data_IF_059764900627
#
_entry.id   IF_059764900627
#
_cell.length_a   1.000
_cell.length_b   1.000
_cell.length_c   1.000
_cell.angle_alpha   90.00
_cell.angle_beta   90.00
_cell.angle_gamma   90.00
#
_symmetry.space_group_name_H-M   'P 1'
#
loop_
_entity.id
_entity.type
_entity.pdbx_description
1 polymer ?
#
# COMPACT_ATOMS: atom_id res chain seq x y z
N UNK A 1 -22.35 7.39 20.79
CA UNK A 1 -22.13 8.34 19.57
C UNK A 1 -20.61 6.87 19.50
N UNK A 2 -21.25 6.36 18.34
CA UNK A 2 -19.46 5.70 17.66
C UNK A 2 -18.97 6.50 16.72
N UNK A 3 -17.58 7.20 16.87
CA UNK A 3 -17.00 7.75 15.09
C UNK A 3 -16.40 6.65 14.67
N UNK A 4 -17.23 5.72 13.31
CA UNK A 4 -17.18 5.22 12.10
C UNK A 4 -16.15 6.14 11.80
N UNK A 5 -14.54 5.08 11.63
CA UNK A 5 -13.45 6.04 10.99
C UNK A 5 -13.66 5.56 9.49
N UNK A 6 -14.57 5.90 8.49
CA UNK A 6 -14.93 6.09 7.25
C UNK A 6 -13.73 6.33 6.25
N UNK A 7 -13.03 6.49 7.42
CA UNK A 7 -11.51 7.27 6.21
C UNK A 7 -10.29 5.98 5.66
N UNK A 8 -10.99 4.93 5.73
CA UNK A 8 -9.69 4.11 5.62
C UNK A 8 -10.19 3.43 4.29
N UNK A 9 -11.38 3.78 3.25
CA UNK A 9 -11.34 2.83 2.37
C UNK A 9 -11.28 3.99 0.91
N UNK A 10 -10.61 5.04 1.07
CA UNK A 10 -10.51 5.78 -0.29
C UNK A 10 -9.29 5.38 -1.04
N UNK A 11 -9.79 4.61 -1.59
CA UNK A 11 -9.04 3.54 -2.49
C UNK A 11 -7.40 3.77 -2.60
N UNK A 12 -6.58 2.94 -1.73
CA UNK A 12 -5.36 2.78 -1.49
C UNK A 12 -4.61 2.54 -2.97
N UNK A 13 -5.21 1.37 -4.21
CA UNK A 13 -4.59 1.83 -5.03
C UNK A 13 -4.45 2.94 -6.09
N UNK A 14 -5.71 4.01 -5.69
CA UNK A 14 -5.89 5.13 -6.64
C UNK A 14 -4.83 6.07 -6.30
N UNK A 15 -4.08 6.13 -4.99
CA UNK A 15 -2.90 6.87 -4.58
C UNK A 15 -1.62 6.33 -5.18
N UNK A 16 -1.95 4.75 -5.44
CA UNK A 16 -0.17 4.00 -6.09
C UNK A 16 -0.16 4.46 -7.35
N UNK A 17 -1.65 4.65 -8.05
CA UNK A 17 -1.33 4.43 -9.51
C UNK A 17 -0.65 6.06 -9.75
N UNK A 18 -1.50 7.08 -9.06
CA UNK A 18 -1.12 8.64 -8.92
C UNK A 18 0.23 8.61 -8.70
N UNK A 19 1.22 8.06 -7.44
CA UNK A 19 2.79 7.74 -7.39
C UNK A 19 3.54 7.45 -8.51
N UNK A 20 2.86 6.10 -9.12
CA UNK A 20 3.57 5.12 -10.22
C UNK A 20 3.28 6.40 -11.32
N UNK A 21 2.80 7.10 -11.87
CA UNK A 21 2.22 8.06 -12.97
C UNK A 21 3.25 8.90 -12.77
N UNK A 22 3.96 9.39 -11.13
CA UNK A 22 4.05 10.67 -10.97
C UNK A 22 5.53 10.96 -11.86
N UNK A 23 5.18 12.47 -12.64
CA UNK A 23 6.69 12.46 -13.51
C UNK A 23 6.60 11.73 -15.28
N UNK A 24 5.66 11.37 -15.24
CA UNK A 24 5.18 11.09 -16.18
C UNK A 24 4.98 11.66 -17.96
N UNK A 25 5.21 12.12 -18.84
CA UNK A 25 4.22 12.59 -19.61
C UNK A 25 2.80 11.95 -19.52
N UNK A 26 1.69 12.53 -19.89
CA UNK A 26 0.52 12.19 -20.11
C UNK A 26 0.14 11.26 -21.27
N UNK A 27 1.20 10.95 -22.23
CA UNK A 27 1.33 9.76 -23.10
C UNK A 27 1.57 8.69 -22.42
N UNK A 28 2.77 8.67 -21.99
CA UNK A 28 3.69 7.98 -21.02
C UNK A 28 2.45 7.10 -19.55
N UNK A 29 2.31 7.76 -18.97
CA UNK A 29 1.55 7.88 -18.27
C UNK A 29 0.51 6.91 -18.68
N UNK A 30 -0.78 7.10 -19.86
CA UNK A 30 -1.62 6.17 -19.94
C UNK A 30 -1.50 5.14 -20.76
N UNK A 31 -0.40 5.08 -21.05
CA UNK A 31 0.81 3.68 -21.54
C UNK A 31 0.87 2.49 -20.34
N UNK A 32 1.48 3.62 -19.65
CA UNK A 32 1.86 2.80 -18.28
C UNK A 32 0.38 2.06 -17.86
N UNK A 33 -0.51 3.13 -17.16
CA UNK A 33 -2.11 2.92 -16.55
C UNK A 33 -2.43 1.80 -17.63
N UNK A 34 -2.32 1.65 -18.86
CA UNK A 34 -3.32 0.66 -19.59
C UNK A 34 -2.25 -1.02 -19.42
N UNK A 35 -0.77 -0.13 -19.30
CA UNK A 35 -0.66 -1.62 -19.08
C UNK A 35 0.02 -2.81 -17.37
N UNK A 36 -0.53 -1.97 -16.37
CA UNK A 36 -0.68 -2.18 -15.28
C UNK A 36 -2.13 -2.71 -15.32
N UNK A 37 -3.41 -2.03 -15.74
CA UNK A 37 -4.78 -2.68 -15.81
C UNK A 37 -4.57 -4.20 -16.89
N UNK A 38 -4.11 -4.40 -17.68
CA UNK A 38 -4.00 -5.61 -18.55
C UNK A 38 -3.56 -6.63 -17.74
N UNK A 39 -2.27 -6.43 -17.07
CA UNK A 39 -1.63 -7.29 -16.61
C UNK A 39 -2.78 -7.57 -14.95
N UNK A 40 -3.14 -6.74 -14.41
CA UNK A 40 -3.79 -7.05 -13.11
C UNK A 40 -5.52 -7.70 -13.25
N UNK A 41 -5.61 -7.74 -15.01
CA UNK A 41 -6.81 -8.41 -15.04
C UNK A 41 -6.39 -10.16 -15.90
N UNK A 42 -5.08 -10.07 -16.30
CA UNK A 42 -4.35 -11.62 -16.14
C UNK A 42 -4.26 -12.19 -14.98
N UNK A 43 -3.61 -11.25 -14.07
CA UNK A 43 -2.99 -12.13 -12.69
C UNK A 43 -4.52 -12.29 -12.00
N UNK A 44 -5.39 -11.51 -12.15
CA UNK A 44 -6.79 -11.72 -11.49
C UNK A 44 -7.70 -13.35 -12.00
N UNK A 45 -7.37 -13.45 -13.26
CA UNK A 45 -7.95 -14.57 -13.92
C UNK A 45 -7.09 -15.78 -13.57
N UNK A 46 -6.02 -15.77 -13.44
CA UNK A 46 -5.07 -16.17 -13.09
C UNK A 46 -5.00 -17.27 -11.36
N UNK A 47 -5.36 -15.93 -10.61
CA UNK A 47 -5.57 -16.16 -9.29
C UNK A 47 -7.06 -16.45 -9.17
N UNK A 48 -8.10 -16.28 -9.98
CA UNK A 48 -9.72 -17.38 -9.91
C UNK A 48 -9.20 -19.02 -10.31
N UNK A 49 -7.91 -19.13 -11.68
CA UNK A 49 -8.08 -20.52 -11.56
C UNK A 49 -7.00 -20.91 -10.68
N UNK A 50 -6.20 -20.37 -9.46
CA UNK A 50 -5.47 -20.89 -8.40
C UNK A 50 -4.16 -21.07 -8.63
N UNK A 51 -4.06 -20.83 -10.11
CA UNK A 51 -2.45 -20.23 -10.14
C UNK A 51 -2.19 -18.75 -9.62
N UNK A 52 -1.91 -18.97 -8.43
CA UNK A 52 -1.29 -17.68 -7.46
C UNK A 52 0.00 -17.72 -7.77
N UNK A 53 0.81 -16.81 -7.81
CA UNK A 53 2.52 -16.52 -7.73
C UNK A 53 3.04 -16.95 -6.65
N UNK A 54 4.08 -17.50 -6.40
CA UNK A 54 4.62 -17.49 -4.98
C UNK A 54 4.72 -16.63 -4.38
N UNK A 55 4.12 -16.36 -3.32
CA UNK A 55 4.05 -15.28 -2.25
C UNK A 55 5.55 -15.76 -1.65
N UNK A 56 5.72 -14.54 -2.03
CA UNK A 56 7.41 -13.95 -1.26
C UNK A 56 7.41 -13.45 0.14
N UNK A 57 7.84 -14.27 0.86
CA UNK A 57 7.89 -14.08 2.28
C UNK A 57 8.87 -12.77 2.54
N UNK A 58 8.11 -11.30 2.72
CA UNK A 58 9.21 -10.38 2.74
C UNK A 58 9.76 -10.21 4.60
N UNK A 59 9.52 -11.24 5.55
CA UNK A 59 9.55 -10.93 6.98
C UNK A 59 8.70 -10.17 7.28
N UNK A 60 8.96 -10.29 8.78
CA UNK A 60 8.20 -9.64 9.82
C UNK A 60 8.82 -7.46 9.73
N UNK A 61 8.72 -6.96 9.12
CA UNK A 61 9.01 -5.70 9.14
C UNK A 61 8.21 -4.71 10.66
N UNK A 62 9.48 -4.90 11.78
CA UNK A 62 9.52 -4.47 13.04
C UNK A 62 9.30 -3.00 12.59
N UNK A 63 7.88 -2.80 13.01
CA UNK A 63 7.81 -1.37 13.14
C UNK A 63 8.31 -0.82 14.52
N UNK A 64 9.19 0.12 14.73
CA UNK A 64 9.38 0.57 15.82
C UNK A 64 8.26 1.46 16.39
N UNK A 65 8.10 1.11 17.29
CA UNK A 65 6.80 2.18 18.09
C UNK A 65 7.78 3.41 18.41
N UNK A 66 7.82 4.49 18.20
CA UNK A 66 8.74 5.61 18.93
C UNK A 66 8.18 5.62 20.41
N UNK A 67 8.83 5.26 21.21
CA UNK A 67 8.65 5.38 22.35
C UNK A 67 8.16 6.95 22.61
N UNK A 68 7.40 7.16 23.11
CA UNK A 68 7.12 8.74 23.47
C UNK A 68 7.69 8.61 24.45
N UNK A 69 8.79 9.11 24.38
CA UNK A 69 10.21 10.06 26.03
C UNK A 69 8.82 10.90 26.89
N UNK A 70 8.66 9.91 27.87
CA UNK A 70 7.59 10.40 28.98
C UNK A 70 9.02 11.51 29.59
N UNK A 71 8.93 12.57 29.61
CA UNK A 71 9.68 13.45 30.19
C UNK A 71 9.90 13.17 31.86
N UNK A 72 9.03 12.53 32.39
CA UNK A 72 8.75 12.33 33.72
C UNK A 72 9.43 11.35 34.53
N UNK A 73 10.61 10.90 34.25
CA UNK A 73 11.20 9.85 34.80
C UNK A 73 12.44 10.42 35.56
N UNK A 74 11.86 10.96 36.73
CA UNK A 74 12.90 11.90 37.09
C UNK A 74 13.61 10.69 38.32
N UNK A 75 14.62 9.83 38.31
CA UNK A 75 15.23 9.11 39.41
C UNK A 75 15.31 9.42 40.96
N UNK A 76 14.51 8.59 41.38
CA UNK A 76 15.07 8.69 42.64
C UNK A 76 15.52 8.02 43.08
N UNK A 77 16.72 8.62 44.02
CA UNK A 77 17.79 8.05 44.43
C UNK A 77 17.97 7.34 45.32
#
# INVERSE_FOLDING_TARGET
MGATSEHGRRSASGGLFHTLAAGLDQDEREQTLNLIRQRLFADRAAAAAGQRDRQVDVGTRTRARRRRDNPDQRPKG
#
